data_IF_087226431697
#
_entry.id   IF_087226431697
#
_cell.length_a   1.000
_cell.length_b   1.000
_cell.length_c   1.000
_cell.angle_alpha   90.00
_cell.angle_beta   90.00
_cell.angle_gamma   90.00
#
_symmetry.space_group_name_H-M   'P 1'
#
loop_
_entity.id
_entity.type
_entity.pdbx_description
1 polymer ?
#
# COMPACT_ATOMS: atom_id res chain seq x y z
N UNK A 1 -8.00 -1.90 6.22
CA UNK A 1 -6.61 -2.29 5.61
C UNK A 1 -6.76 -3.94 5.87
N UNK A 2 -6.45 -4.84 4.15
CA UNK A 2 -6.69 -6.13 4.65
C UNK A 2 -5.20 -6.37 5.48
N UNK A 3 -5.77 -7.58 6.06
CA UNK A 3 -4.74 -8.68 7.06
C UNK A 3 -3.26 -8.53 6.02
N UNK A 4 -3.28 -9.21 5.26
CA UNK A 4 -2.32 -9.07 4.43
C UNK A 4 -0.80 -8.08 4.73
N UNK A 5 -1.55 -6.26 4.30
CA UNK A 5 -0.57 -5.78 4.45
C UNK A 5 -0.59 -5.24 6.21
N UNK A 6 -1.33 -5.75 7.20
CA UNK A 6 -0.34 -5.70 8.57
C UNK A 6 0.09 -6.09 9.07
N UNK A 7 0.01 -7.42 8.39
CA UNK A 7 1.11 -8.75 8.68
C UNK A 7 2.83 -8.45 7.80
N UNK A 8 2.61 -7.83 6.91
CA UNK A 8 3.99 -7.67 5.99
C UNK A 8 4.73 -6.18 6.67
N UNK A 9 3.90 -5.23 7.08
CA UNK A 9 4.04 -3.94 8.01
C UNK A 9 4.65 -4.43 9.08
N UNK A 10 4.17 -5.24 9.86
CA UNK A 10 4.55 -5.52 11.22
C UNK A 10 6.07 -6.48 11.42
N UNK A 11 6.01 -7.74 10.56
CA UNK A 11 7.19 -8.46 9.78
C UNK A 11 8.29 -7.84 9.58
N UNK A 12 7.98 -6.70 8.69
CA UNK A 12 8.74 -5.67 8.09
C UNK A 12 9.63 -4.92 9.21
N UNK A 13 8.56 -3.85 9.84
CA UNK A 13 8.68 -3.30 10.98
C UNK A 13 10.31 -4.11 11.72
N UNK A 14 9.60 -5.21 12.54
CA UNK A 14 10.12 -6.00 13.15
C UNK A 14 11.75 -6.56 13.00
N UNK A 15 12.04 -6.57 11.20
CA UNK A 15 13.09 -7.07 10.97
C UNK A 15 14.24 -5.75 10.60
N UNK A 16 13.40 -4.69 10.18
CA UNK A 16 14.02 -3.57 9.51
C UNK A 16 14.70 -3.37 11.27
N UNK A 17 14.29 -2.98 12.59
CA UNK A 17 14.67 -2.68 13.34
C UNK A 17 15.80 -3.72 14.54
N UNK A 18 15.54 -4.70 14.23
CA UNK A 18 16.62 -5.36 14.56
C UNK A 18 18.13 -6.08 13.09
N UNK A 19 17.89 -5.46 12.43
CA UNK A 19 18.84 -4.90 11.57
C UNK A 19 19.59 -3.69 11.16
N UNK A 20 18.75 -2.83 10.83
CA UNK A 20 19.97 -1.72 10.52
C UNK A 20 19.13 -0.58 11.89
N UNK A 21 18.29 -0.73 12.62
CA UNK A 21 18.00 -0.25 14.14
C UNK A 21 17.34 1.12 13.36
N UNK A 22 16.34 2.34 14.26
CA UNK A 22 15.71 3.23 13.88
C UNK A 22 14.34 2.69 14.82
N UNK A 23 13.34 3.57 14.87
CA UNK A 23 11.92 3.28 14.93
C UNK A 23 10.70 3.28 14.42
N UNK A 24 9.71 2.32 14.93
CA UNK A 24 8.81 2.37 14.17
C UNK A 24 7.95 3.49 14.41
N UNK A 25 6.54 3.34 13.09
CA UNK A 25 6.19 4.65 12.79
C UNK A 25 4.58 4.30 14.21
N UNK A 26 3.82 5.54 13.82
CA UNK A 26 2.91 5.56 14.43
C UNK A 26 2.25 4.27 13.82
N UNK A 27 0.96 3.25 15.00
CA UNK A 27 -0.22 2.51 13.88
C UNK A 27 -1.03 3.38 14.35
N UNK A 28 -1.83 3.05 12.70
CA UNK A 28 -2.94 3.04 12.44
C UNK A 28 -3.51 4.54 11.81
N UNK A 29 -4.09 4.60 10.77
CA UNK A 29 -5.19 5.52 10.16
C UNK A 29 -4.06 7.01 10.13
N UNK A 30 -2.80 6.76 10.55
CA UNK A 30 -2.30 8.27 9.84
C UNK A 30 -1.43 8.17 8.74
N UNK A 31 -1.25 9.48 8.17
CA UNK A 31 -0.12 9.75 7.36
C UNK A 31 1.21 9.51 7.18
N UNK A 32 1.81 9.04 8.59
CA UNK A 32 2.83 8.81 9.28
C UNK A 32 3.45 7.68 7.70
N UNK A 33 4.18 7.23 8.20
CA UNK A 33 5.55 6.34 7.64
C UNK A 33 5.86 5.44 8.73
N UNK A 34 5.40 4.25 8.01
CA UNK A 34 5.72 3.19 9.06
C UNK A 34 6.87 2.80 9.75
N UNK A 35 8.22 3.24 9.07
CA UNK A 35 9.54 3.19 9.74
C UNK A 35 10.29 4.39 9.84
N UNK A 36 11.25 4.75 10.35
CA UNK A 36 12.47 5.48 10.39
C UNK A 36 13.73 5.23 10.29
N UNK A 37 14.77 5.69 9.92
CA UNK A 37 16.03 5.22 10.52
C UNK A 37 16.74 6.65 10.39
N UNK A 38 17.62 7.07 8.78
CA UNK A 38 17.76 7.85 8.61
C UNK A 38 17.37 9.11 7.72
N UNK A 39 15.86 8.38 7.11
CA UNK A 39 15.03 9.19 6.67
C UNK A 39 13.35 7.84 6.66
N UNK A 40 12.51 8.19 6.42
CA UNK A 40 11.25 7.56 6.49
C UNK A 40 10.98 6.50 5.42
N UNK A 41 10.24 5.24 5.70
CA UNK A 41 9.70 4.43 4.77
C UNK A 41 8.61 3.91 4.82
N UNK A 42 8.05 3.35 3.83
CA UNK A 42 6.59 3.54 3.74
C UNK A 42 6.42 1.75 3.81
N UNK A 43 6.02 0.88 4.41
CA UNK A 43 5.70 -0.51 3.89
C UNK A 43 4.25 -0.93 3.15
N UNK A 44 4.28 -1.38 1.98
CA UNK A 44 3.14 -1.46 1.19
C UNK A 44 2.79 -3.06 0.35
N UNK A 45 2.06 -3.65 0.86
CA UNK A 45 1.64 -4.82 -0.01
C UNK A 45 0.66 -4.48 -1.17
N UNK A 46 0.61 -4.66 -2.46
CA UNK A 46 0.44 -4.93 -3.69
C UNK A 46 0.38 -6.61 -4.22
N UNK A 47 -1.57 -6.22 -4.46
CA UNK A 47 -1.88 -7.72 -5.02
C UNK A 47 -1.55 -7.32 -6.56
N UNK A 48 -0.85 -8.71 -7.30
CA UNK A 48 -0.22 -8.33 -8.75
C UNK A 48 -1.69 -8.87 -9.78
N UNK A 49 -2.91 -8.90 -9.29
CA UNK A 49 -3.80 -9.02 -9.91
C UNK A 49 -5.04 -8.75 -9.39
N UNK A 50 -6.15 -8.68 -9.66
CA UNK A 50 -8.13 -9.10 -9.40
C UNK A 50 -7.98 -9.81 -8.98
N UNK A 51 -10.00 -10.36 -8.47
CA UNK A 51 -10.39 -11.39 -8.56
C UNK A 51 -10.80 -12.55 -9.82
N UNK A 52 -10.50 -11.37 -10.95
CA UNK A 52 -10.96 -11.89 -11.97
C UNK A 52 -9.40 -11.96 -13.12
N UNK A 53 -8.34 -11.86 -12.37
CA UNK A 53 -6.83 -12.12 -12.99
C UNK A 53 -6.27 -11.26 -13.58
N UNK A 54 -6.81 -9.89 -13.69
CA UNK A 54 -6.68 -8.53 -14.16
C UNK A 54 -5.15 -8.19 -13.72
N UNK A 55 -4.52 -8.41 -14.85
CA UNK A 55 -3.02 -7.91 -13.77
C UNK A 55 -3.18 -6.33 -13.37
N UNK A 56 -2.31 -6.04 -12.08
CA UNK A 56 -2.20 -4.75 -11.92
C UNK A 56 -0.95 -4.53 -11.43
N UNK A 57 -0.17 -3.37 -12.48
CA UNK A 57 1.12 -2.58 -11.68
C UNK A 57 1.04 -1.62 -10.90
N UNK A 58 -0.10 -0.81 -10.66
CA UNK A 58 -0.07 0.81 -10.18
C UNK A 58 -0.79 0.56 -8.94
N UNK A 59 1.16 0.90 -8.22
CA UNK A 59 0.74 0.45 -6.45
C UNK A 59 0.16 1.89 -5.97
N UNK A 60 -0.10 2.00 -5.07
CA UNK A 60 -0.77 3.40 -4.10
C UNK A 60 0.44 3.70 -3.08
N UNK A 61 1.35 5.00 -3.09
CA UNK A 61 1.85 5.02 -2.34
C UNK A 61 1.81 5.56 -0.88
N UNK A 62 1.78 6.61 -0.72
CA UNK A 62 1.24 7.44 0.37
C UNK A 62 0.56 8.86 -0.16
N UNK A 63 -0.05 9.64 0.93
CA UNK A 63 -0.63 10.65 0.36
C UNK A 63 0.34 11.91 -0.03
N UNK A 64 0.50 12.42 -0.83
CA UNK A 64 1.13 13.66 -1.28
C UNK A 64 1.70 14.71 -0.68
N UNK A 65 1.13 15.46 0.17
CA UNK A 65 1.33 16.08 1.39
C UNK A 65 2.33 15.43 2.18
N UNK A 66 2.28 13.93 2.70
CA UNK A 66 3.35 13.54 3.38
C UNK A 66 4.26 13.24 2.88
N UNK A 67 4.52 12.79 1.55
CA UNK A 67 5.85 12.76 0.77
C UNK A 67 6.33 13.83 0.78
N UNK A 68 5.39 14.94 0.21
CA UNK A 68 6.45 16.67 0.09
C UNK A 68 7.31 17.07 1.69
N UNK A 69 6.09 16.58 2.59
CA UNK A 69 6.79 16.77 3.88
C UNK A 69 7.94 16.20 4.22
N UNK A 70 8.11 14.91 3.98
CA UNK A 70 9.40 13.93 3.92
C UNK A 70 10.47 14.42 3.05
N UNK A 71 9.83 14.25 1.70
CA UNK A 71 10.98 14.99 0.85
C UNK A 71 11.77 16.26 1.62
N UNK A 72 10.86 17.61 1.96
CA UNK A 72 11.37 18.35 2.31
C UNK A 72 12.57 18.27 3.64
N UNK A 73 11.79 17.52 4.83
CA UNK A 73 12.66 17.18 6.22
C UNK A 73 14.24 16.28 5.80
N UNK A 74 14.08 15.39 4.73
CA UNK A 74 15.28 14.16 4.45
C UNK A 74 15.64 14.46 3.24
N UNK A 75 15.28 14.93 2.37
CA UNK A 75 15.58 15.10 0.83
C UNK A 75 15.15 13.94 -0.04
N UNK A 76 14.46 12.96 0.72
CA UNK A 76 14.22 11.14 0.06
C UNK A 76 13.45 10.44 0.90
N UNK A 77 12.26 10.00 0.20
CA UNK A 77 11.55 9.12 0.99
C UNK A 77 11.98 7.38 0.59
N UNK A 78 11.49 6.52 1.05
CA UNK A 78 11.79 5.04 0.84
C UNK A 78 10.23 4.45 0.87
N UNK A 79 10.31 3.58 0.16
CA UNK A 79 9.50 2.49 -0.51
C UNK A 79 9.87 0.68 -0.08
N UNK A 80 9.12 0.23 0.92
CA UNK A 80 9.62 -1.23 1.01
C UNK A 80 8.34 -2.03 0.07
N UNK A 81 8.00 -2.43 -0.78
CA UNK A 81 6.88 -3.35 -1.61
C UNK A 81 6.53 -4.50 -1.66
N UNK A 82 5.73 -5.66 -1.21
CA UNK A 82 5.68 -6.73 -1.49
C UNK A 82 5.08 -6.85 -2.66
N UNK A 83 5.17 -7.68 -3.49
CA UNK A 83 3.94 -7.96 -4.67
C UNK A 83 3.42 -9.34 -4.18
N UNK A 84 2.28 -9.73 -4.05
CA UNK A 84 1.70 -11.31 -3.95
C UNK A 84 0.52 -11.43 -5.08
N UNK A 85 0.34 -12.95 -5.22
CA UNK A 85 -0.83 -13.13 -5.67
C UNK A 85 -1.78 -13.41 -4.82
N UNK A 86 -3.01 -13.24 -4.70
CA UNK A 86 -3.95 -12.80 -3.61
C UNK A 86 -4.84 -14.13 -3.86
N UNK A 87 -5.09 -15.44 -2.88
CA UNK A 87 -6.15 -16.02 -2.96
C UNK A 87 -7.62 -15.84 -2.30
N UNK A 88 -8.24 -15.49 -3.65
CA UNK A 88 -9.66 -14.80 -3.12
C UNK A 88 -10.74 -15.86 -2.11
N UNK A 89 -11.22 -15.32 -1.45
CA UNK A 89 -12.34 -16.07 -0.75
C UNK A 89 -13.39 -16.04 -1.49
N UNK A 90 -13.47 -17.04 -2.15
CA UNK A 90 -14.82 -17.26 -3.31
C UNK A 90 -15.88 -18.24 -2.43
N UNK A 91 -15.79 -18.86 -1.50
CA UNK A 91 -16.76 -19.42 -0.86
C UNK A 91 -17.52 -18.57 -0.11
N UNK A 92 -16.69 -17.59 0.47
CA UNK A 92 -17.51 -16.53 1.56
C UNK A 92 -17.28 -17.15 2.94
N UNK A 93 -16.33 -18.49 3.03
CA UNK A 93 -15.92 -19.10 4.87
C UNK A 93 -14.89 -17.82 5.56
N UNK A 94 -14.33 -17.60 5.09
CA UNK A 94 -12.78 -16.68 5.32
C UNK A 94 -13.76 -14.92 6.13
N UNK A 95 -14.63 -14.84 5.08
CA UNK A 95 -15.17 -13.35 4.88
C UNK A 95 -16.65 -13.59 6.75
N UNK A 96 -17.04 -14.81 6.43
CA UNK A 96 -17.68 -15.33 7.92
C UNK A 96 -17.01 -15.77 9.15
N UNK A 97 -16.05 -16.65 8.60
CA UNK A 97 -14.91 -17.05 10.05
C UNK A 97 -14.49 -15.22 10.88
N UNK A 98 -14.39 -14.39 10.09
CA UNK A 98 -14.02 -12.83 10.05
C UNK A 98 -14.76 -12.02 10.85
N UNK A 99 -16.30 -12.12 10.30
CA UNK A 99 -17.17 -11.48 10.41
C UNK A 99 -17.34 -12.21 12.58
N UNK A 100 -17.35 -13.53 12.25
CA UNK A 100 -18.24 -14.23 13.60
C UNK A 100 -17.03 -13.70 14.92
N UNK A 101 -15.38 -13.42 14.56
CA UNK A 101 -14.11 -13.15 15.67
C UNK A 101 -14.27 -11.66 16.11
N UNK A 102 -14.61 -10.80 14.90
CA UNK A 102 -15.28 -9.46 15.33
C UNK A 102 -16.71 -9.36 16.42
N UNK A 103 -17.32 -10.36 16.59
CA UNK A 103 -18.41 -10.13 17.32
C UNK A 103 -19.67 -9.00 16.51
N UNK A 104 -19.44 -8.06 16.31
CA UNK A 104 -20.23 -6.70 15.53
C UNK A 104 -19.81 -7.01 13.85
N UNK A 105 -21.00 -6.58 13.44
CA UNK A 105 -21.17 -5.96 12.54
C UNK A 105 -20.36 -4.55 12.03
N UNK A 106 -19.35 -4.16 11.50
CA UNK A 106 -19.09 -2.78 11.59
C UNK A 106 -20.23 -1.80 10.62
N UNK A 107 -19.95 -0.25 11.42
CA UNK A 107 -20.64 0.81 10.27
C UNK A 107 -20.25 0.92 8.90
N UNK A 108 -19.74 0.96 9.06
CA UNK A 108 -19.18 0.40 6.86
C UNK A 108 -20.03 -0.69 6.73
N UNK A 109 -19.89 -1.66 6.81
CA UNK A 109 -20.96 -2.49 6.26
C UNK A 109 -22.17 -2.77 7.19
N UNK A 110 -22.81 -2.53 7.85
CA UNK A 110 -23.98 -1.86 7.72
C UNK A 110 -24.36 -0.52 6.94
N UNK A 111 -24.09 0.60 6.59
CA UNK A 111 -23.81 1.48 5.62
C UNK A 111 -23.91 0.76 3.99
N UNK A 112 -23.09 -0.33 3.63
CA UNK A 112 -23.16 -0.95 2.96
C UNK A 112 -24.09 -1.87 2.47
N UNK A 113 -24.73 -2.39 3.51
CA UNK A 113 -26.11 -3.26 3.42
C UNK A 113 -27.24 -2.29 3.13
N UNK A 114 -27.65 -1.35 3.92
CA UNK A 114 -28.36 -0.32 3.38
C UNK A 114 -28.54 0.22 1.92
N UNK A 115 -27.67 0.07 1.51
CA UNK A 115 -27.17 0.51 -0.10
C UNK A 115 -27.40 -0.26 -0.79
N UNK A 116 -27.22 -1.71 -0.50
CA UNK A 116 -27.13 -3.11 -1.58
C UNK A 116 -26.50 -3.03 -1.94
N UNK A 117 -25.29 -2.65 -1.80
CA UNK A 117 -23.52 -2.14 -1.94
C UNK A 117 -23.15 -4.03 -1.92
N UNK A 118 -22.08 -4.45 -3.33
CA UNK A 118 -21.72 -5.35 -3.23
C UNK A 118 -20.38 -5.82 -2.50
N UNK A 119 -20.41 -6.79 -1.86
CA UNK A 119 -19.42 -6.55 -0.63
C UNK A 119 -18.16 -6.98 -1.56
N UNK A 120 -17.20 -6.53 -0.79
CA UNK A 120 -15.36 -6.80 -0.79
C UNK A 120 -15.17 -8.01 -1.04
N UNK A 121 -14.64 -8.94 -2.77
CA UNK A 121 -13.81 -9.80 -2.34
C UNK A 121 -12.82 -9.63 -0.77
N UNK A 122 -12.85 -10.49 -0.48
CA UNK A 122 -11.87 -10.65 1.04
C UNK A 122 -10.72 -11.77 0.02
N UNK A 123 -9.27 -11.60 0.59
CA UNK A 123 -8.31 -12.49 0.50
C UNK A 123 -7.82 -13.31 1.95
N UNK A 124 -8.36 -14.92 1.32
CA UNK A 124 -8.25 -15.83 2.54
C UNK A 124 -6.68 -16.25 2.64
N UNK A 125 -5.39 -16.26 1.13
CA UNK A 125 -4.48 -16.32 1.60
C UNK A 125 -3.63 -15.33 0.45
N UNK A 126 -2.33 -15.60 0.28
CA UNK A 126 -1.39 -15.10 -0.72
C UNK A 126 -0.21 -15.67 -0.87
N UNK A 127 0.60 -15.24 -2.10
CA UNK A 127 1.79 -15.89 -2.32
C UNK A 127 2.46 -14.95 -2.65
N UNK A 128 3.48 -14.47 -2.20
CA UNK A 128 4.19 -13.32 -1.79
C UNK A 128 5.71 -14.00 -3.15
N UNK A 129 5.43 -12.91 -4.04
CA UNK A 129 5.92 -12.91 -5.57
C UNK A 129 7.22 -12.18 -5.96
N UNK A 130 7.04 -10.56 -5.07
CA UNK A 130 8.77 -10.28 -5.44
C UNK A 130 8.69 -9.37 -3.84
N UNK A 131 9.87 -8.68 -3.75
CA UNK A 131 10.33 -7.56 -2.67
C UNK A 131 10.63 -6.47 -3.68
N UNK A 132 10.44 -5.26 -3.94
CA UNK A 132 11.03 -3.93 -4.44
C UNK A 132 10.92 -3.14 -3.00
N UNK A 133 12.60 -2.48 -2.95
CA UNK A 133 12.78 -1.47 -2.20
C UNK A 133 12.95 -0.20 -3.21
N UNK A 134 12.40 0.39 -2.64
CA UNK A 134 13.07 2.00 -3.96
C UNK A 134 13.32 2.99 -2.80
N UNK A 135 13.59 3.99 -3.38
CA UNK A 135 14.17 5.40 -2.99
C UNK A 135 13.92 6.32 -3.92
N UNK A 136 12.75 7.18 -3.71
CA UNK A 136 12.11 8.54 -4.10
C UNK A 136 13.12 10.00 -3.85
N UNK A 137 13.59 11.08 -4.46
CA UNK A 137 14.15 12.45 -4.41
C UNK A 137 12.65 13.04 -5.04
N UNK A 138 12.64 14.69 -4.59
CA UNK A 138 11.61 14.96 -5.44
C UNK A 138 12.19 15.00 -7.21
N UNK A 139 13.38 15.14 -7.33
CA UNK A 139 13.46 15.19 -9.09
C UNK A 139 12.61 13.91 -9.52
N UNK A 140 13.13 12.47 -8.67
CA UNK A 140 12.68 11.25 -9.50
C UNK A 140 11.10 11.65 -9.72
N UNK A 141 10.30 12.07 -8.27
CA UNK A 141 9.17 11.86 -8.46
C UNK A 141 8.86 13.47 -9.70
N UNK A 142 9.10 14.51 -9.77
CA UNK A 142 8.30 14.94 -10.82
C UNK A 142 8.65 14.80 -12.38
N UNK A 143 10.21 13.94 -12.00
CA UNK A 143 10.27 13.35 -13.38
C UNK A 143 8.89 11.87 -13.48
N UNK A 144 8.87 10.80 -12.70
CA UNK A 144 8.51 10.25 -12.69
C UNK A 144 7.11 10.91 -13.24
N UNK A 145 6.45 11.74 -12.70
CA UNK A 145 4.98 13.07 -12.99
C UNK A 145 5.31 12.91 -14.88
N UNK A 146 6.66 13.40 -15.03
CA UNK A 146 6.32 13.86 -16.48
C UNK A 146 6.44 12.60 -17.55
N UNK A 147 7.16 11.33 -17.19
CA UNK A 147 7.23 10.51 -17.53
C UNK A 147 5.99 9.15 -17.44
N UNK A 148 4.79 9.65 -16.89
CA UNK A 148 4.07 8.80 -16.50
C UNK A 148 4.20 7.46 -15.50
N UNK A 149 5.03 7.24 -14.85
CA UNK A 149 5.14 6.23 -13.81
C UNK A 149 4.97 6.41 -12.65
N UNK A 150 4.67 7.83 -12.43
CA UNK A 150 4.26 8.22 -11.33
C UNK A 150 3.07 8.94 -11.42
N UNK A 151 1.80 9.02 -10.66
CA UNK A 151 0.66 9.45 -11.24
C UNK A 151 -0.32 10.48 -9.96
N UNK A 152 -0.91 11.32 -9.90
CA UNK A 152 -2.12 11.16 -8.50
C UNK A 152 -2.90 9.93 -8.97
N UNK A 153 -3.35 9.93 -7.50
CA UNK A 153 -4.92 8.89 -7.11
C UNK A 153 -5.54 9.96 -6.41
N UNK A 154 -6.83 9.23 -7.05
CA UNK A 154 -8.07 10.18 -6.03
C UNK A 154 -8.03 11.82 -6.11
N UNK A 155 -7.56 12.53 -6.83
CA UNK A 155 -7.42 13.90 -7.20
C UNK A 155 -9.06 14.35 -7.39
N UNK A 156 -9.26 15.11 -6.66
CA UNK A 156 -10.94 16.08 -7.27
C UNK A 156 -11.90 14.97 -6.66
N UNK A 157 -11.64 13.97 -5.63
CA UNK A 157 -12.85 12.81 -5.53
C UNK A 157 -13.16 13.47 -3.84
N UNK A 158 -14.41 12.89 -3.50
CA UNK A 158 -15.05 13.18 -2.39
C UNK A 158 -15.27 12.06 -1.63
N UNK A 159 -15.40 12.14 -0.20
CA UNK A 159 -15.89 10.93 0.49
C UNK A 159 -17.18 11.13 1.08
N UNK A 160 -17.79 10.29 1.32
CA UNK A 160 -19.16 9.79 1.67
C UNK A 160 -19.78 11.37 2.12
N UNK A 161 -19.39 11.66 3.19
CA UNK A 161 -19.72 12.78 4.01
C UNK A 161 -19.43 14.16 3.01
N UNK A 162 -19.22 13.61 1.89
CA UNK A 162 -19.17 15.10 1.01
C UNK A 162 -17.16 15.88 1.23
N UNK A 163 -16.56 15.74 1.93
CA UNK A 163 -15.43 15.95 2.48
C UNK A 163 -14.02 15.71 1.24
N UNK A 164 -13.36 16.62 0.63
CA UNK A 164 -12.19 16.35 -0.41
C UNK A 164 -11.56 15.26 0.55
N UNK A 165 -10.98 14.06 -0.52
CA UNK A 165 -10.14 13.07 -0.38
C UNK A 165 -8.91 13.56 -1.00
N UNK A 166 -7.60 12.83 0.42
CA UNK A 166 -6.90 13.58 0.42
C UNK A 166 -6.11 12.56 -0.92
N UNK A 167 -5.06 13.79 -1.93
CA UNK A 167 -4.59 12.94 -2.64
C UNK A 167 -3.77 12.32 -2.50
N UNK A 168 -2.98 11.07 -3.14
CA UNK A 168 -2.43 10.10 -3.39
C UNK A 168 -0.93 9.85 -4.22
N UNK A 169 -0.29 9.36 -4.01
CA UNK A 169 0.41 8.56 -5.35
C UNK A 169 0.06 7.67 -5.78
N UNK A 170 0.44 7.64 -6.98
CA UNK A 170 0.79 5.61 -7.26
C UNK A 170 1.85 6.05 -8.18
N UNK A 171 2.57 4.80 -8.15
CA UNK A 171 3.49 4.29 -8.73
C UNK A 171 3.70 3.29 -10.08
N UNK A 172 3.89 2.72 -11.05
CA UNK A 172 4.11 1.80 -12.09
C UNK A 172 5.38 1.38 -11.66
N UNK A 173 4.80 -0.36 -10.85
CA UNK A 173 6.50 -0.67 -10.34
C UNK A 173 7.06 -1.53 -11.79
N UNK A 174 6.86 -1.57 -12.68
CA UNK A 174 7.17 -2.42 -13.50
C UNK A 174 7.88 -1.21 -14.76
N UNK A 175 7.41 0.41 -14.44
CA UNK A 175 8.29 1.20 -15.11
C UNK A 175 9.38 2.23 -14.21
N UNK A 176 9.63 1.42 -12.99
CA UNK A 176 10.62 2.38 -11.96
C UNK A 176 11.77 2.15 -12.40
N UNK A 177 12.41 3.30 -12.77
CA UNK A 177 13.90 3.28 -12.93
C UNK A 177 15.28 2.62 -12.66
N UNK A 178 16.25 1.70 -12.33
CA UNK A 178 16.38 1.24 -12.03
C UNK A 178 17.75 2.20 -11.16
N UNK A 179 17.90 3.42 -11.08
CA UNK A 179 18.38 4.11 -9.93
C UNK A 179 17.63 4.34 -9.28
N UNK A 180 16.53 4.10 -8.85
CA UNK A 180 15.16 3.99 -7.81
C UNK A 180 15.57 3.19 -6.83
N UNK A 181 15.82 1.84 -7.90
CA UNK A 181 15.58 0.67 -6.92
C UNK A 181 16.98 0.83 -6.07
N UNK A 182 16.95 0.15 -4.84
CA UNK A 182 17.61 -0.49 -3.77
C UNK A 182 17.80 -1.65 -4.00
N UNK A 183 16.64 -2.32 -4.02
CA UNK A 183 16.68 -4.14 -4.15
C UNK A 183 15.46 -4.34 -5.01
N UNK A 184 15.69 -5.43 -5.81
CA UNK A 184 14.57 -6.29 -6.27
C UNK A 184 14.85 -7.58 -6.73
N UNK A 185 14.14 -8.37 -5.53
CA UNK A 185 14.18 -9.70 -5.43
C UNK A 185 12.67 -10.28 -5.90
N UNK A 186 12.87 -11.45 -6.48
CA UNK A 186 11.40 -12.55 -6.75
C UNK A 186 11.38 -12.71 -8.21
N UNK A 187 10.98 -13.37 -9.06
CA UNK A 187 10.76 -13.38 -10.75
C UNK A 187 10.33 -11.65 -11.45
N UNK A 188 10.95 -11.70 -12.23
CA UNK A 188 10.51 -10.16 -13.00
C UNK A 188 8.61 -10.67 -13.51
N UNK A 189 7.58 -9.76 -12.58
CA UNK A 189 6.16 -10.82 -12.47
C UNK A 189 5.83 -9.74 -14.12
N UNK A 190 6.03 -8.61 -14.47
CA UNK A 190 5.74 -7.76 -15.79
C UNK A 190 6.28 -8.10 -17.41
#
# INVERSE_FOLDING_TARGET
MEWIGWFLEEESRMLLSSKIGGTKGPSFGNTAFDYKNKYVWDIKSHSVEDKNGVSKTECILNDEEAIDRALNEYGVVGFVIYTYKPDYDISGDFKKWHDELKGEISEYEKERMKRNAPSRSRKSGCVIKSLIIIKLTKEDIEKGQREGWIKDFQKGMRNADGSPRRNKITIKIDKVPANCIIVKSGPNLF
#
